data_IF_881296286364
#
_entry.id   IF_881296286364
#
_cell.length_a   1.000
_cell.length_b   1.000
_cell.length_c   1.000
_cell.angle_alpha   90.00
_cell.angle_beta   90.00
_cell.angle_gamma   90.00
#
_symmetry.space_group_name_H-M   'P 1'
#
loop_
_entity.id
_entity.type
_entity.pdbx_description
1 polymer ?
#
# COMPACT_ATOMS: atom_id res chain seq x y z
N UNK A 1 -21.91 -21.76 -38.91
CA UNK A 1 -20.57 -21.74 -38.19
C UNK A 1 -19.59 -20.65 -39.07
N UNK A 2 -18.98 -19.80 -37.68
CA UNK A 2 -18.33 -18.58 -38.27
C UNK A 2 -17.06 -18.04 -37.04
N UNK A 3 -16.36 -18.46 -37.24
CA UNK A 3 -14.71 -18.71 -36.54
C UNK A 3 -14.51 -17.43 -35.67
N UNK A 4 -14.75 -18.05 -33.97
CA UNK A 4 -14.08 -16.91 -33.30
C UNK A 4 -12.62 -16.36 -33.66
N UNK A 5 -12.69 -14.95 -34.20
CA UNK A 5 -11.19 -14.30 -33.40
C UNK A 5 -11.15 -14.66 -32.22
N UNK A 6 -9.85 -15.13 -31.52
CA UNK A 6 -9.05 -14.95 -30.74
C UNK A 6 -8.52 -13.48 -30.91
N UNK A 7 -8.93 -12.84 -30.56
CA UNK A 7 -8.55 -11.07 -30.74
C UNK A 7 -7.83 -10.97 -29.44
N UNK A 8 -6.31 -10.72 -29.79
CA UNK A 8 -5.04 -9.86 -29.36
C UNK A 8 -6.12 -9.09 -28.54
N UNK A 9 -5.96 -8.82 -26.78
CA UNK A 9 -6.54 -7.48 -26.65
C UNK A 9 -5.72 -6.16 -27.14
N UNK A 10 -6.61 -4.90 -27.44
CA UNK A 10 -5.69 -3.83 -27.60
C UNK A 10 -4.76 -3.48 -27.29
N UNK A 11 -2.96 -2.85 -27.66
CA UNK A 11 -1.85 -2.92 -27.17
C UNK A 11 -2.41 -1.87 -26.25
N UNK A 12 -3.25 -0.56 -26.64
CA UNK A 12 -4.18 0.17 -25.67
C UNK A 12 -4.47 -0.38 -23.92
N UNK A 13 -5.08 -1.65 -24.18
CA UNK A 13 -5.47 -2.44 -22.81
C UNK A 13 -4.34 -2.43 -21.62
N UNK A 14 -2.99 -2.23 -22.29
CA UNK A 14 -2.22 -2.64 -21.21
C UNK A 14 -1.39 -1.20 -20.62
N UNK A 15 -2.33 -0.73 -20.24
CA UNK A 15 -1.60 0.75 -20.21
C UNK A 15 -2.96 1.10 -19.55
N UNK A 16 -2.36 1.51 -18.07
CA UNK A 16 -3.50 2.97 -17.16
C UNK A 16 -2.94 4.05 -17.21
N UNK A 17 -3.73 5.00 -17.14
CA UNK A 17 -3.33 6.35 -17.18
C UNK A 17 -3.36 7.09 -15.63
N UNK A 18 -2.53 7.17 -14.85
CA UNK A 18 -2.64 7.67 -13.54
C UNK A 18 -2.61 9.25 -13.72
N UNK A 19 -3.49 9.99 -13.30
CA UNK A 19 -3.61 11.59 -13.96
C UNK A 19 -3.67 11.91 -11.94
N UNK A 20 -2.07 12.68 -11.40
CA UNK A 20 -1.89 12.91 -10.08
C UNK A 20 -2.33 14.51 -10.22
N UNK A 21 -3.41 14.30 -9.11
CA UNK A 21 -4.14 15.72 -8.80
C UNK A 21 -2.56 16.57 -7.76
N UNK A 22 -2.38 15.62 -6.94
CA UNK A 22 -2.08 16.30 -5.75
C UNK A 22 -0.67 15.53 -5.06
N UNK A 23 -0.28 15.82 -4.58
CA UNK A 23 1.16 15.19 -3.69
C UNK A 23 1.53 15.95 -2.73
N UNK A 24 0.75 16.55 -1.85
CA UNK A 24 1.21 17.17 -0.62
C UNK A 24 1.67 16.48 0.42
N UNK A 25 2.60 16.44 1.43
CA UNK A 25 3.22 15.77 2.31
C UNK A 25 3.14 14.08 2.04
N UNK A 26 3.34 14.39 0.54
CA UNK A 26 3.51 12.64 0.28
C UNK A 26 2.20 12.13 0.35
N UNK A 27 1.25 12.50 0.46
CA UNK A 27 0.50 11.52 -0.22
C UNK A 27 -0.44 12.03 -1.37
N UNK A 28 -0.58 11.10 -2.21
CA UNK A 28 -0.53 10.69 -3.43
C UNK A 28 -2.10 10.42 -3.80
N UNK A 29 -2.64 11.91 -4.61
CA UNK A 29 -4.35 11.97 -4.90
C UNK A 29 -4.51 12.26 -6.12
N UNK A 30 -5.38 11.50 -6.81
CA UNK A 30 -5.43 11.40 -8.28
C UNK A 30 -6.77 10.67 -9.15
N UNK A 31 -6.42 10.33 -9.98
CA UNK A 31 -7.33 9.65 -10.96
C UNK A 31 -6.85 8.44 -11.56
N UNK A 32 -7.59 7.01 -11.68
CA UNK A 32 -7.35 6.27 -12.37
C UNK A 32 -7.96 6.42 -13.75
N UNK A 33 -7.65 6.24 -14.91
CA UNK A 33 -8.29 6.05 -16.12
C UNK A 33 -7.76 4.70 -16.42
N UNK A 34 -8.47 3.73 -17.16
CA UNK A 34 -8.26 2.87 -18.66
C UNK A 34 -9.59 2.93 -19.23
N UNK A 35 -8.70 2.01 -20.69
CA UNK A 35 -9.80 1.99 -21.75
C UNK A 35 -11.22 1.16 -21.35
N UNK A 36 -11.05 0.45 -20.77
CA UNK A 36 -12.31 -0.74 -20.52
C UNK A 36 -13.05 -0.02 -19.70
N UNK A 37 -13.08 1.51 -19.50
CA UNK A 37 -14.03 1.82 -18.47
C UNK A 37 -14.30 3.27 -19.14
N UNK A 38 -15.53 4.10 -18.92
CA UNK A 38 -15.79 5.58 -19.12
C UNK A 38 -15.24 6.15 -18.17
N UNK A 39 -15.73 6.11 -16.95
CA UNK A 39 -15.68 6.94 -16.35
C UNK A 39 -14.12 6.60 -15.67
N UNK A 40 -13.28 7.70 -14.86
CA UNK A 40 -12.13 7.86 -14.23
C UNK A 40 -12.69 7.39 -12.64
N UNK A 41 -11.47 6.31 -11.89
CA UNK A 41 -11.82 6.15 -10.67
C UNK A 41 -11.06 6.75 -9.67
N UNK A 42 -11.43 7.58 -8.76
CA UNK A 42 -10.48 8.39 -7.65
C UNK A 42 -9.86 7.80 -6.97
N UNK A 43 -8.82 8.50 -6.38
CA UNK A 43 -8.39 7.88 -5.38
C UNK A 43 -7.15 9.17 -4.40
N UNK A 44 -7.53 8.62 -2.68
CA UNK A 44 -6.83 9.50 -2.16
C UNK A 44 -5.55 9.73 -1.64
N UNK A 45 -5.34 7.73 -1.56
CA UNK A 45 -4.02 7.34 -0.79
C UNK A 45 -3.15 6.38 -1.77
N UNK A 46 -2.21 6.28 -1.68
CA UNK A 46 -1.46 5.33 -2.79
C UNK A 46 -1.96 4.04 -2.37
N UNK A 47 -2.37 3.22 -1.27
CA UNK A 47 -2.68 2.33 -0.96
C UNK A 47 -4.31 1.73 -1.31
N UNK A 48 -5.04 3.01 -1.48
CA UNK A 48 -6.55 3.19 -2.31
C UNK A 48 -6.27 2.68 -4.06
N UNK A 49 -5.31 3.73 -4.40
CA UNK A 49 -4.60 3.70 -6.04
C UNK A 49 -4.42 1.78 -5.94
N UNK A 50 -3.59 1.65 -5.10
CA UNK A 50 -3.06 0.22 -5.09
C UNK A 50 -4.21 -0.60 -5.98
N UNK A 51 -5.28 -0.79 -4.53
CA UNK A 51 -6.63 -1.55 -4.61
C UNK A 51 -7.20 -1.60 -5.88
N UNK A 52 -7.56 0.13 -6.41
CA UNK A 52 -8.03 0.34 -7.78
C UNK A 52 -7.47 -0.46 -9.11
N UNK A 53 -6.02 -0.01 -8.55
CA UNK A 53 -5.39 -1.08 -9.98
C UNK A 53 -5.59 -2.67 -9.80
N UNK A 54 -5.23 -3.15 -8.81
CA UNK A 54 -5.65 -4.46 -8.57
C UNK A 54 -7.00 -4.99 -8.86
N UNK A 55 -8.29 -4.06 -8.36
CA UNK A 55 -9.17 -4.53 -8.99
C UNK A 55 -9.71 -4.69 -10.85
N UNK A 56 -9.01 -3.33 -11.53
CA UNK A 56 -9.09 -3.29 -13.06
C UNK A 56 -8.63 -4.28 -13.11
N UNK A 57 -7.11 -4.80 -12.91
CA UNK A 57 -6.50 -5.94 -13.28
C UNK A 57 -7.25 -7.33 -13.80
N UNK A 58 -7.85 -7.69 -12.53
CA UNK A 58 -8.87 -8.77 -12.27
C UNK A 58 -9.38 -9.10 -13.00
N UNK A 59 -10.85 -7.67 -13.14
CA UNK A 59 -12.16 -7.50 -14.29
C UNK A 59 -11.39 -7.48 -15.49
N UNK A 60 -10.08 -6.90 -15.52
CA UNK A 60 -9.56 -7.25 -17.25
C UNK A 60 -8.85 -8.35 -17.50
N UNK A 61 -8.91 -9.09 -16.29
CA UNK A 61 -8.25 -10.41 -16.86
C UNK A 61 -6.34 -10.53 -17.17
N UNK A 62 -6.02 -9.06 -16.81
CA UNK A 62 -4.63 -8.50 -17.17
C UNK A 62 -4.07 -7.85 -16.66
N UNK A 63 -2.74 -7.54 -16.32
CA UNK A 63 -2.27 -8.58 -16.57
C UNK A 63 -2.39 -9.78 -15.54
N UNK A 64 -2.78 -10.88 -15.54
CA UNK A 64 -2.97 -12.20 -14.27
C UNK A 64 -2.13 -11.81 -13.10
N UNK A 65 -2.20 -12.36 -11.98
CA UNK A 65 -1.95 -12.47 -10.71
C UNK A 65 -1.62 -14.06 -10.74
N UNK A 66 -0.27 -14.14 -10.67
CA UNK A 66 0.63 -15.44 -10.66
C UNK A 66 0.18 -16.13 -9.41
N UNK A 67 -0.45 -15.15 -8.15
CA UNK A 67 -0.95 -15.78 -6.82
C UNK A 67 -1.97 -14.75 -5.84
N UNK A 68 -2.86 -15.44 -5.10
CA UNK A 68 -3.88 -14.95 -4.58
C UNK A 68 -2.74 -14.48 -3.71
N UNK A 69 -4.11 -13.01 -3.15
CA UNK A 69 -3.48 -12.28 -1.83
C UNK A 69 -4.15 -13.42 -0.79
N UNK A 70 -2.68 -12.81 0.25
CA UNK A 70 -3.44 -13.25 2.08
C UNK A 70 -3.45 -12.62 2.35
N UNK A 71 -4.67 -13.56 3.43
CA UNK A 71 -5.15 -12.77 4.37
C UNK A 71 -4.84 -13.34 6.03
N UNK A 72 -5.30 -11.72 6.70
CA UNK A 72 -5.40 -12.78 8.55
C UNK A 72 -6.64 -13.90 8.38
N UNK A 73 -6.60 -14.72 9.32
CA UNK A 73 -7.36 -15.90 9.37
C UNK A 73 -8.83 -15.35 9.32
N UNK A 74 -9.46 -15.71 8.66
CA UNK A 74 -11.30 -15.70 8.62
C UNK A 74 -11.62 -16.33 9.33
N UNK A 75 -12.57 -16.32 10.53
CA UNK A 75 -14.08 -17.30 10.54
C UNK A 75 -14.93 -17.19 9.68
N UNK A 76 -15.12 -19.13 8.97
CA UNK A 76 -15.93 -19.06 8.20
C UNK A 76 -17.52 -18.49 7.89
N UNK A 77 -17.67 -17.70 8.62
CA UNK A 77 -18.98 -17.00 8.95
C UNK A 77 -19.48 -15.78 8.63
N UNK A 78 -18.90 -15.12 8.29
CA UNK A 78 -18.76 -13.65 7.43
C UNK A 78 -18.49 -13.81 6.45
N UNK A 79 -20.15 -14.00 5.30
CA UNK A 79 -19.96 -13.51 3.59
C UNK A 79 -19.23 -12.61 3.28
N UNK A 80 -19.14 -12.13 2.04
CA UNK A 80 -18.42 -11.34 1.61
C UNK A 80 -19.66 -10.09 1.52
N UNK A 81 -19.28 -9.31 2.75
CA UNK A 81 -20.29 -7.82 2.77
C UNK A 81 -19.07 -6.70 2.05
N UNK A 82 -19.80 -6.52 0.96
CA UNK A 82 -19.23 -5.41 0.26
C UNK A 82 -18.04 -5.01 -0.45
N UNK A 83 -18.14 -5.16 -1.73
CA UNK A 83 -16.99 -4.32 -2.18
C UNK A 83 -17.52 -2.92 -2.24
N UNK A 84 -16.67 -1.77 -1.30
CA UNK A 84 -16.76 -0.48 -1.51
C UNK A 84 -16.34 -0.27 -3.10
N UNK A 85 -17.90 -0.04 -3.82
CA UNK A 85 -17.35 0.96 -4.96
C UNK A 85 -16.23 1.73 -4.95
N UNK A 86 -15.43 1.91 -5.77
CA UNK A 86 -14.51 3.13 -5.52
C UNK A 86 -14.94 4.24 -6.22
N UNK A 87 -14.78 5.11 -5.94
CA UNK A 87 -15.59 6.43 -6.26
C UNK A 87 -15.47 7.01 -8.03
N UNK A 88 -16.07 7.19 -8.90
CA UNK A 88 -16.09 7.26 -9.94
C UNK A 88 -16.04 8.74 -9.79
N UNK A 89 -15.62 9.81 -11.02
CA UNK A 89 -15.63 10.54 -11.52
C UNK A 89 -15.90 11.02 -12.98
N UNK A 90 -16.66 11.66 -13.52
CA UNK A 90 -16.74 11.59 -15.16
C UNK A 90 -14.97 12.18 -16.00
N UNK A 91 -14.91 11.51 -16.32
CA UNK A 91 -13.87 11.44 -17.44
C UNK A 91 -14.20 12.86 -17.82
N UNK A 92 -12.92 13.56 -17.40
CA UNK A 92 -12.49 15.00 -17.84
C UNK A 92 -12.12 14.42 -19.66
N UNK A 93 -12.21 14.94 -20.18
CA UNK A 93 -11.87 15.38 -21.84
C UNK A 93 -10.30 14.94 -22.20
N UNK A 94 -9.67 15.62 -20.92
CA UNK A 94 -8.16 15.38 -21.10
C UNK A 94 -7.81 15.03 -19.91
N UNK A 95 -7.36 13.45 -19.95
CA UNK A 95 -6.74 12.44 -19.05
C UNK A 95 -5.64 12.55 -18.47
N UNK A 96 -5.65 14.30 -17.78
CA UNK A 96 -4.20 14.44 -17.28
C UNK A 96 -4.38 15.13 -15.82
N UNK A 97 -3.32 14.95 -14.89
CA UNK A 97 -3.53 15.25 -14.08
C UNK A 97 -2.92 17.13 -13.79
N UNK A 98 -3.60 17.27 -12.18
CA UNK A 98 -2.80 18.72 -11.98
C UNK A 98 -1.44 18.77 -11.69
N UNK A 99 -1.00 18.00 -11.41
CA UNK A 99 0.33 18.09 -11.13
C UNK A 99 1.29 16.74 -12.19
N UNK A 100 0.64 15.95 -12.44
CA UNK A 100 1.60 14.93 -13.72
C UNK A 100 0.78 13.98 -13.69
N UNK A 101 1.00 13.83 -14.99
CA UNK A 101 0.85 12.43 -15.82
C UNK A 101 0.93 11.20 -15.75
N UNK A 102 1.21 10.26 -15.46
CA UNK A 102 1.71 8.79 -15.43
C UNK A 102 1.35 7.89 -16.52
N UNK A 103 1.77 7.40 -17.33
CA UNK A 103 1.20 5.85 -18.16
C UNK A 103 1.81 5.36 -17.62
N UNK A 104 0.95 4.29 -16.93
CA UNK A 104 1.83 2.65 -16.17
C UNK A 104 1.48 1.49 -17.00
N UNK A 105 2.17 0.53 -17.26
CA UNK A 105 2.39 -0.64 -18.04
C UNK A 105 2.77 -1.94 -16.64
N UNK A 106 2.00 -2.39 -16.36
CA UNK A 106 2.62 -3.72 -15.12
C UNK A 106 2.60 -4.91 -15.93
N UNK A 107 3.76 -5.69 -16.54
CA UNK A 107 3.61 -6.14 -17.60
C UNK A 107 3.49 -7.76 -16.64
N UNK A 108 4.26 -7.89 -15.18
CA UNK A 108 3.83 -9.00 -14.39
C UNK A 108 3.43 -8.38 -13.24
N UNK A 109 2.99 -9.71 -12.11
CA UNK A 109 2.35 -9.60 -10.85
C UNK A 109 2.68 -11.09 -10.11
N UNK A 110 4.17 -11.27 -10.42
CA UNK A 110 4.79 -12.00 -9.86
C UNK A 110 5.14 -11.13 -7.99
N UNK A 111 5.05 -12.55 -7.25
CA UNK A 111 5.55 -12.35 -6.09
C UNK A 111 4.21 -11.56 -4.99
N UNK A 112 3.07 -11.26 -5.66
CA UNK A 112 2.46 -10.42 -4.80
C UNK A 112 2.39 -8.71 -4.86
N UNK A 113 4.01 -8.44 -6.26
CA UNK A 113 3.73 -7.20 -6.33
C UNK A 113 4.15 -7.24 -7.81
N UNK A 114 4.15 -5.79 -8.52
CA UNK A 114 3.92 -5.49 -9.52
C UNK A 114 5.35 -4.88 -10.09
N UNK A 115 5.94 -5.96 -11.45
CA UNK A 115 6.50 -5.53 -12.32
C UNK A 115 6.33 -4.78 -13.40
N UNK A 116 7.20 -3.71 -14.24
CA UNK A 116 6.60 -3.06 -15.38
C UNK A 116 7.56 -1.77 -15.91
N UNK A 117 6.80 -0.89 -16.85
CA UNK A 117 7.67 0.13 -16.57
C UNK A 117 6.27 1.54 -16.41
N UNK A 118 6.55 2.40 -15.62
CA UNK A 118 5.72 3.93 -16.13
C UNK A 118 6.28 4.79 -16.42
N UNK A 119 5.56 6.00 -17.16
CA UNK A 119 5.84 6.59 -18.05
C UNK A 119 5.77 7.49 -17.65
N UNK A 120 6.22 8.77 -17.63
CA UNK A 120 5.90 10.44 -16.69
C UNK A 120 5.44 11.53 -18.23
N UNK A 121 4.25 11.29 -18.70
CA UNK A 121 3.85 11.75 -19.67
C UNK A 121 4.57 13.55 -20.19
N UNK A 122 4.41 13.83 -19.36
CA UNK A 122 4.98 15.53 -19.37
C UNK A 122 6.67 15.67 -20.20
N UNK A 123 7.57 14.92 -19.13
CA UNK A 123 8.84 14.62 -19.78
C UNK A 123 9.26 13.73 -20.72
N UNK A 124 8.13 12.65 -20.98
CA UNK A 124 8.84 11.83 -22.01
C UNK A 124 9.14 10.44 -21.11
N UNK A 125 9.91 10.52 -20.36
CA UNK A 125 11.01 9.68 -19.45
C UNK A 125 9.96 8.46 -19.10
N UNK A 126 10.52 7.05 -19.23
CA UNK A 126 10.38 6.04 -19.03
C UNK A 126 11.27 5.46 -17.76
N UNK A 127 10.48 5.14 -16.73
CA UNK A 127 10.92 4.50 -15.56
C UNK A 127 10.60 2.87 -15.47
N UNK A 128 11.63 2.00 -15.31
CA UNK A 128 11.19 0.40 -15.12
C UNK A 128 11.56 0.16 -13.44
N UNK A 129 10.65 -0.81 -13.47
CA UNK A 129 10.36 -0.82 -11.83
C UNK A 129 10.34 -2.03 -11.72
N UNK A 130 10.68 -2.99 -10.72
CA UNK A 130 11.00 -4.60 -9.79
C UNK A 130 9.73 -4.75 -9.13
N UNK A 131 9.22 -3.82 -8.55
CA UNK A 131 8.32 -3.79 -7.00
C UNK A 131 7.31 -2.46 -7.18
N UNK A 132 6.71 -2.59 -6.19
CA UNK A 132 5.56 -1.75 -5.82
C UNK A 132 6.16 -0.63 -5.22
N UNK A 133 7.34 -0.79 -4.45
CA UNK A 133 8.67 -0.37 -3.49
C UNK A 133 9.15 0.86 -4.98
N UNK A 134 9.61 0.22 -5.81
CA UNK A 134 10.23 0.59 -6.87
C UNK A 134 9.78 1.43 -7.60
N UNK A 135 8.54 1.64 -7.78
CA UNK A 135 6.90 2.46 -7.99
C UNK A 135 6.69 3.46 -7.26
N UNK A 136 6.84 3.49 -5.83
CA UNK A 136 6.74 4.47 -5.27
C UNK A 136 7.84 5.22 -5.16
N UNK A 137 9.57 4.92 -5.31
CA UNK A 137 10.47 5.70 -5.48
C UNK A 137 10.56 6.50 -5.73
N UNK A 138 9.78 5.65 -7.85
CA UNK A 138 9.73 6.67 -9.08
C UNK A 138 8.84 8.06 -8.73
N UNK A 139 7.59 7.68 -7.82
CA UNK A 139 6.86 9.08 -7.83
C UNK A 139 7.48 9.93 -7.01
N UNK A 140 8.38 9.49 -5.74
CA UNK A 140 8.47 10.58 -4.96
C UNK A 140 9.88 10.79 -5.68
N UNK A 141 10.32 10.51 -6.45
CA UNK A 141 11.90 10.95 -7.05
C UNK A 141 11.03 12.05 -8.46
N UNK A 142 10.02 11.82 -8.54
CA UNK A 142 9.22 12.59 -10.04
C UNK A 142 8.33 13.85 -9.16
N UNK A 143 7.72 13.33 -7.91
CA UNK A 143 7.13 14.26 -7.63
C UNK A 143 7.34 15.10 -6.12
N UNK A 144 8.02 14.49 -5.44
CA UNK A 144 8.67 14.44 -4.19
C UNK A 144 9.99 15.46 -4.08
N UNK A 145 10.40 16.14 -2.86
CA UNK A 145 11.89 16.34 -2.63
C UNK A 145 12.48 15.74 -2.04
N UNK A 146 14.04 15.59 -2.80
CA UNK A 146 14.96 14.76 -2.16
C UNK A 146 15.03 15.05 -0.34
N UNK A 147 14.51 13.74 0.35
CA UNK A 147 14.91 13.31 1.66
C UNK A 147 16.16 12.71 1.70
N UNK A 148 17.18 13.91 2.94
CA UNK A 148 17.96 13.46 3.55
C UNK A 148 17.35 11.69 4.86
N UNK A 149 17.56 10.40 3.79
CA UNK A 149 17.40 8.88 4.56
C UNK A 149 18.37 9.26 5.59
N UNK A 150 18.16 9.05 7.35
CA UNK A 150 19.29 8.21 8.34
C UNK A 150 19.32 7.46 7.88
N UNK A 151 20.50 6.81 9.01
CA UNK A 151 21.40 5.73 8.42
C UNK A 151 20.35 4.33 8.91
N UNK A 152 20.17 3.45 8.57
CA UNK A 152 18.93 2.55 9.23
C UNK A 152 19.85 1.46 10.21
N UNK A 153 18.54 1.42 11.10
CA UNK A 153 18.81 0.71 12.59
C UNK A 153 19.61 -0.76 12.57
N UNK A 154 18.79 -1.37 11.22
CA UNK A 154 19.15 -2.54 11.59
C UNK A 154 18.65 -3.73 11.93
N UNK A 155 17.18 -3.43 12.97
CA UNK A 155 16.04 -4.13 13.11
C UNK A 155 15.67 -5.08 12.42
N UNK A 156 15.54 -6.48 13.24
CA UNK A 156 14.70 -7.33 12.04
C UNK A 156 13.19 -7.46 12.41
N UNK A 157 12.31 -6.64 13.31
CA UNK A 157 11.49 -6.63 13.02
C UNK A 157 11.34 -5.31 13.56
N UNK A 158 9.66 -4.99 13.13
CA UNK A 158 9.33 -3.39 14.18
C UNK A 158 7.73 -3.76 14.49
N UNK A 159 7.40 -2.45 15.09
CA UNK A 159 6.10 -2.63 15.48
C UNK A 159 5.43 -1.58 15.09
N UNK A 160 4.42 -2.16 14.06
CA UNK A 160 3.22 -0.63 13.21
C UNK A 160 2.50 -0.50 13.88
N UNK A 161 1.45 0.36 14.55
CA UNK A 161 0.63 0.63 15.31
C UNK A 161 0.09 1.79 14.15
N UNK A 162 -1.17 1.30 13.88
CA UNK A 162 -2.19 2.11 12.91
C UNK A 162 -2.96 2.65 14.02
N UNK A 163 -2.70 4.17 14.25
CA UNK A 163 -3.99 5.03 14.91
C UNK A 163 -5.12 5.30 14.36
N UNK A 164 -4.80 6.36 13.25
CA UNK A 164 -6.05 6.73 12.41
C UNK A 164 -5.92 6.34 11.01
N UNK A 165 -7.06 6.36 10.28
CA UNK A 165 -7.08 5.35 9.15
C UNK A 165 -8.59 6.20 8.15
N UNK A 166 -8.38 6.60 7.35
CA UNK A 166 -9.26 7.67 6.55
C UNK A 166 -8.85 7.64 4.89
N UNK A 167 -9.99 7.30 4.02
CA UNK A 167 -10.12 7.28 2.41
C UNK A 167 -8.29 6.12 2.50
N UNK A 168 -8.55 4.91 3.05
CA UNK A 168 -7.27 4.23 2.64
C UNK A 168 -5.79 4.50 2.94
N UNK A 169 -5.51 5.53 3.81
CA UNK A 169 -4.74 6.63 4.55
C UNK A 169 -3.83 6.07 5.42
N UNK A 170 -2.98 5.11 5.93
CA UNK A 170 -2.97 4.65 7.27
C UNK A 170 -2.02 5.99 8.15
N UNK A 171 -2.25 6.03 9.24
CA UNK A 171 -1.63 7.46 9.86
C UNK A 171 -1.02 6.35 10.94
N UNK A 172 -0.01 6.86 12.28
CA UNK A 172 0.09 5.92 12.94
C UNK A 172 2.18 5.68 13.53
N UNK A 173 1.82 4.93 13.77
CA UNK A 173 3.87 4.71 15.09
C UNK A 173 4.54 3.91 14.18
N UNK A 174 5.83 3.91 14.08
CA UNK A 174 5.99 2.82 14.02
C UNK A 174 8.05 2.97 14.98
N UNK A 175 7.35 1.42 15.66
CA UNK A 175 8.13 1.01 17.01
C UNK A 175 9.34 0.31 17.17
N UNK A 176 10.33 -0.32 17.81
CA UNK A 176 10.72 -1.03 18.46
C UNK A 176 11.86 -1.03 19.87
N UNK A 177 11.25 -2.54 20.54
CA UNK A 177 11.71 -2.32 21.74
C UNK A 177 12.97 -1.97 22.29
N UNK A 178 14.03 -2.15 21.36
CA UNK A 178 14.92 -1.82 21.47
C UNK A 178 15.73 -0.25 20.53
N UNK A 179 14.33 0.73 20.53
CA UNK A 179 14.89 1.87 19.73
C UNK A 179 13.92 2.94 20.79
N UNK A 180 14.51 3.73 21.53
CA UNK A 180 14.32 4.38 22.31
C UNK A 180 12.82 5.41 21.47
N UNK A 181 13.25 5.92 20.44
CA UNK A 181 12.03 6.82 19.35
C UNK A 181 11.22 6.39 19.15
N UNK A 182 10.12 6.87 18.93
CA UNK A 182 8.66 6.21 17.99
C UNK A 182 8.76 6.91 16.97
N UNK A 183 8.80 6.77 15.64
CA UNK A 183 8.48 7.42 14.19
C UNK A 183 6.60 7.39 14.17
N UNK A 184 6.26 8.86 13.93
CA UNK A 184 5.32 9.13 13.50
C UNK A 184 5.36 9.18 11.97
N UNK A 185 3.61 8.65 11.71
CA UNK A 185 3.97 8.39 10.51
C UNK A 185 2.37 9.08 9.75
N UNK A 186 2.00 9.80 8.38
CA UNK A 186 0.69 10.16 8.29
C UNK A 186 -0.05 9.77 7.20
N UNK A 187 1.12 9.03 6.49
CA UNK A 187 0.86 7.96 4.67
C UNK A 187 1.63 6.92 4.68
N UNK A 188 1.76 6.38 3.25
CA UNK A 188 2.22 5.25 3.02
C UNK A 188 4.05 5.11 2.72
N UNK A 189 3.77 6.78 2.04
CA UNK A 189 5.38 6.94 1.99
C UNK A 189 6.34 7.23 3.18
N UNK A 190 5.67 7.61 4.05
CA UNK A 190 6.52 7.78 5.53
C UNK A 190 6.43 6.75 6.44
N UNK A 191 5.29 5.96 5.84
CA UNK A 191 5.75 4.03 6.82
C UNK A 191 6.68 3.59 5.84
N UNK A 192 7.15 3.18 4.78
CA UNK A 192 7.71 2.70 4.24
C UNK A 192 9.02 3.57 4.74
N UNK A 193 9.86 4.99 4.90
CA UNK A 193 10.87 5.44 4.88
C UNK A 193 11.01 4.89 5.87
N UNK A 194 9.97 5.04 7.35
CA UNK A 194 10.20 4.38 8.79
C UNK A 194 10.57 2.80 8.82
N UNK A 195 10.39 2.31 7.57
CA UNK A 195 10.36 0.61 7.98
C UNK A 195 11.72 0.87 7.40
N UNK A 196 12.00 1.46 6.14
CA UNK A 196 13.59 1.25 5.91
C UNK A 196 14.32 1.42 7.20
N UNK A 197 14.45 2.68 7.23
CA UNK A 197 15.12 3.20 8.91
C UNK A 197 14.70 1.86 9.78
N UNK A 198 14.34 1.59 9.88
CA UNK A 198 14.12 0.70 11.37
C UNK A 198 14.70 -0.90 10.31
N UNK A 199 14.43 -1.38 9.26
CA UNK A 199 14.99 -2.38 8.74
C UNK A 199 15.81 -2.32 8.12
N UNK A 200 16.12 -1.71 7.36
CA UNK A 200 17.56 -1.51 6.68
C UNK A 200 18.85 -2.17 6.75
N UNK A 201 19.78 -2.19 6.40
CA UNK A 201 20.62 -2.80 6.06
C UNK A 201 21.77 -1.89 6.85
N UNK A 202 22.28 -1.95 8.50
CA UNK A 202 23.40 -1.41 9.18
C UNK A 202 24.63 -1.36 8.48
N UNK A 203 25.20 -0.13 8.02
CA UNK A 203 26.58 -0.12 7.94
C UNK A 203 27.50 -1.05 8.76
N UNK A 204 28.35 -1.17 8.84
CA UNK A 204 29.25 -2.12 9.42
C UNK A 204 30.03 -1.71 10.45
N UNK A 205 30.41 -0.33 9.79
CA UNK A 205 30.84 0.51 11.16
C UNK A 205 30.14 1.46 12.43
N UNK A 206 28.75 1.34 12.54
CA UNK A 206 28.44 1.53 13.68
C UNK A 206 28.25 0.17 14.98
N UNK A 207 28.78 0.62 15.69
CA UNK A 207 28.74 -0.11 17.34
C UNK A 207 27.85 -0.44 17.85
N UNK A 208 26.97 -1.12 18.19
CA UNK A 208 25.48 -1.60 19.43
C UNK A 208 25.52 -0.93 20.48
N UNK A 209 24.50 -0.07 20.64
CA UNK A 209 24.13 0.60 21.78
C UNK A 209 23.97 -0.73 22.71
N UNK A 210 24.43 -1.46 23.86
CA UNK A 210 24.21 -2.12 24.32
C UNK A 210 22.57 -2.39 25.25
N UNK A 211 22.05 -0.87 25.74
CA UNK A 211 21.28 -0.80 26.68
C UNK A 211 19.50 -0.70 25.92
N UNK A 212 18.73 -1.69 26.23
CA UNK A 212 17.60 -2.28 25.83
C UNK A 212 16.67 -1.09 27.12
N UNK A 213 16.67 0.46 26.20
CA UNK A 213 15.69 1.69 27.56
C UNK A 213 14.66 1.75 27.54
N UNK A 214 14.21 1.21 28.58
CA UNK A 214 12.90 0.82 29.06
C UNK A 214 11.70 2.35 28.44
N UNK A 215 11.05 2.01 27.16
CA UNK A 215 10.29 2.99 26.28
C UNK A 215 9.57 3.83 27.15
N UNK A 216 9.40 5.33 26.99
CA UNK A 216 8.28 5.89 27.75
C UNK A 216 6.96 5.67 27.12
N UNK A 217 6.24 5.47 28.06
CA UNK A 217 4.69 5.49 27.73
C UNK A 217 3.79 6.16 26.86
N UNK A 218 4.08 6.57 26.02
CA UNK A 218 3.04 6.90 24.99
C UNK A 218 2.72 6.27 23.93
N UNK A 219 1.54 6.29 23.94
CA UNK A 219 1.18 4.82 22.91
C UNK A 219 -0.05 6.48 21.80
N UNK A 220 0.54 5.92 20.53
CA UNK A 220 -0.34 7.21 19.78
C UNK A 220 -1.95 6.39 19.87
N UNK A 221 -2.72 7.31 20.67
CA UNK A 221 -4.03 7.64 20.64
C UNK A 221 -4.84 7.43 19.72
N UNK A 222 -5.36 7.04 18.80
CA UNK A 222 -6.22 7.10 17.29
C UNK A 222 -7.66 6.74 17.46
N UNK A 223 -8.41 7.09 16.38
CA UNK A 223 -9.97 7.08 16.12
C UNK A 223 -10.49 5.95 16.40
N UNK A 224 -9.58 4.66 15.74
CA UNK A 224 -9.54 3.96 15.16
C UNK A 224 -9.60 2.35 16.15
N UNK A 225 -8.48 2.52 17.70
CA UNK A 225 -8.48 1.67 18.32
C UNK A 225 -7.22 1.27 18.28
N UNK A 226 -6.52 0.36 19.15
CA UNK A 226 -5.26 -0.91 19.46
C UNK A 226 -5.60 -1.56 17.67
N UNK A 227 -4.51 -1.02 16.67
CA UNK A 227 -3.97 -1.90 15.68
C UNK A 227 -2.67 -1.93 15.20
N UNK A 228 -2.11 -2.81 16.30
CA UNK A 228 -0.99 -3.20 16.53
C UNK A 228 -0.49 -4.79 15.28
N UNK A 229 0.46 -4.11 14.86
CA UNK A 229 0.80 -5.19 13.97
C UNK A 229 3.01 -4.91 13.97
N UNK A 230 3.08 -7.00 14.25
CA UNK A 230 4.47 -7.03 14.35
C UNK A 230 4.75 -7.46 13.15
N UNK A 231 5.48 -6.82 12.43
CA UNK A 231 6.02 -6.66 11.27
C UNK A 231 7.79 -7.37 11.19
N UNK A 232 7.91 -8.62 10.85
CA UNK A 232 9.32 -8.79 10.42
C UNK A 232 9.51 -9.25 9.42
N UNK A 233 10.64 -8.46 8.42
CA UNK A 233 11.17 -8.83 7.19
C UNK A 233 12.29 -10.12 7.59
N UNK A 234 12.06 -11.11 6.94
CA UNK A 234 12.99 -12.83 6.86
C UNK A 234 13.86 -12.35 5.45
N UNK A 235 13.45 -11.60 4.49
CA UNK A 235 14.32 -12.22 3.68
C UNK A 235 13.96 -10.21 2.49
N UNK A 236 14.88 -9.93 1.74
CA UNK A 236 14.45 -8.78 0.71
C UNK A 236 15.34 -8.94 -0.62
N UNK A 237 14.28 -9.80 -1.39
CA UNK A 237 14.60 -10.07 -3.31
C UNK A 237 13.49 -9.49 -4.09
N UNK A 238 13.84 -9.33 -5.21
CA UNK A 238 12.73 -8.84 -6.11
C UNK A 238 12.81 -7.18 -5.82
N UNK A 239 13.12 -6.46 -5.08
CA UNK A 239 13.36 -5.28 -4.56
C UNK A 239 12.49 -4.94 -3.77
N UNK A 240 11.88 -5.92 -3.19
CA UNK A 240 10.70 -5.85 -1.85
C UNK A 240 10.96 -6.33 -0.62
N UNK A 241 10.22 -6.71 -0.03
CA UNK A 241 10.35 -7.53 1.53
C UNK A 241 9.41 -8.69 1.61
N UNK A 242 9.89 -10.08 2.63
CA UNK A 242 9.23 -10.67 2.52
C UNK A 242 9.68 -11.39 4.23
N UNK A 243 8.47 -11.71 4.47
CA UNK A 243 7.89 -11.54 5.74
C UNK A 243 6.85 -12.28 6.50
N UNK A 244 6.64 -11.92 8.34
CA UNK A 244 5.64 -12.12 8.64
C UNK A 244 4.97 -10.94 9.11
N UNK A 245 3.23 -10.78 9.53
CA UNK A 245 3.07 -9.68 10.31
C UNK A 245 2.04 -10.64 10.95
N UNK A 246 1.92 -9.99 12.26
CA UNK A 246 1.15 -10.41 13.45
C UNK A 246 0.23 -9.77 13.99
N UNK A 247 -1.27 -9.17 13.60
CA UNK A 247 -1.88 -8.45 14.31
C UNK A 247 -2.33 -9.03 15.57
N UNK A 248 -1.39 -7.92 16.40
CA UNK A 248 -1.11 -8.36 18.13
C UNK A 248 -2.83 -8.75 18.74
N UNK A 249 -3.67 -8.18 18.88
CA UNK A 249 -4.69 -7.55 19.47
C UNK A 249 -5.71 -8.58 18.80
N UNK A 250 -5.97 -9.29 18.13
CA UNK A 250 -6.51 -10.76 17.29
C UNK A 250 -5.49 -11.95 17.74
N UNK A 251 -4.48 -11.78 17.61
CA UNK A 251 -3.57 -13.04 18.01
C UNK A 251 -3.09 -13.72 16.40
N UNK A 252 -3.80 -13.16 15.40
CA UNK A 252 -3.29 -13.56 13.88
C UNK A 252 -2.09 -12.97 13.22
N UNK A 253 -1.21 -14.39 13.19
CA UNK A 253 -0.33 -14.27 12.11
C UNK A 253 -0.48 -14.84 10.66
N UNK A 254 -0.04 -13.55 9.77
CA UNK A 254 0.09 -14.15 8.62
C UNK A 254 1.45 -13.93 8.30
N UNK A 255 1.94 -14.25 6.69
CA UNK A 255 3.19 -14.10 6.19
C UNK A 255 2.87 -13.47 4.62
N UNK A 256 3.73 -12.46 4.38
CA UNK A 256 3.56 -11.33 3.21
C UNK A 256 4.92 -11.93 2.15
N UNK A 257 4.85 -11.72 1.10
CA UNK A 257 5.58 -12.21 -0.27
C UNK A 257 6.15 -10.59 -0.52
N UNK A 258 5.04 -8.80 -0.60
CA UNK A 258 5.92 -7.86 -0.87
C UNK A 258 5.42 -6.96 0.18
N UNK A 259 5.44 -5.86 -0.10
CA UNK A 259 5.30 -4.77 0.74
C UNK A 259 4.11 -4.47 0.50
N UNK A 260 3.85 -4.71 -1.37
CA UNK A 260 2.20 -4.26 -1.63
C UNK A 260 1.35 -5.18 -0.48
N UNK A 261 1.69 -6.26 -0.75
CA UNK A 261 0.51 -7.42 -0.14
C UNK A 261 0.41 -7.05 1.64
N UNK A 262 2.16 -7.11 2.27
CA UNK A 262 1.26 -5.51 3.49
C UNK A 262 0.75 -4.87 3.51
N UNK A 263 0.42 -3.75 2.87
CA UNK A 263 -0.13 -3.00 2.84
C UNK A 263 -1.54 -2.95 2.81
N UNK A 264 -2.19 -4.12 1.55
CA UNK A 264 -3.19 -4.76 1.59
C UNK A 264 -3.94 -5.54 2.57
N UNK A 265 -2.84 -5.86 3.01
CA UNK A 265 -3.11 -7.02 4.86
C UNK A 265 -3.44 -6.14 5.85
N UNK A 266 -2.49 -4.88 5.74
CA UNK A 266 -3.17 -4.50 7.10
C UNK A 266 -4.66 -3.35 6.67
N UNK A 267 -4.67 -2.71 5.22
CA UNK A 267 -5.94 -2.43 4.62
C UNK A 267 -7.29 -2.95 5.37
N UNK A 268 -7.20 -4.32 4.78
CA UNK A 268 -8.02 -5.21 4.67
C UNK A 268 -8.26 -5.32 6.61
N UNK A 269 -7.37 -5.75 6.86
CA UNK A 269 -7.51 -5.62 9.08
C UNK A 269 -7.94 -4.62 9.39
N UNK A 270 -7.77 -3.25 9.19
CA UNK A 270 -8.01 -2.08 9.23
C UNK A 270 -9.56 -1.98 9.02
N UNK A 271 -9.97 -2.03 8.00
CA UNK A 271 -11.63 -2.05 7.52
C UNK A 271 -12.46 -3.11 8.06
N UNK A 272 -11.83 -4.38 8.15
CA UNK A 272 -12.49 -5.34 9.20
C UNK A 272 -12.75 -5.14 10.37
N UNK A 273 -11.72 -3.98 11.27
CA UNK A 273 -11.98 -3.59 12.54
C UNK A 273 -13.09 -2.46 12.68
N UNK A 274 -13.06 -1.52 11.75
CA UNK A 274 -13.63 -0.22 11.48
C UNK A 274 -15.13 -0.95 11.52
N UNK A 275 -15.39 -1.77 10.46
CA UNK A 275 -16.84 -2.83 10.39
C UNK A 275 -17.49 -3.19 11.96
N UNK A 276 -16.73 -3.81 12.59
CA UNK A 276 -17.17 -4.50 13.54
C UNK A 276 -17.28 -3.66 14.71
N UNK A 277 -16.76 -2.07 14.92
CA UNK A 277 -17.48 -1.33 15.81
C UNK A 277 -18.99 -0.47 14.94
N UNK A 278 -18.63 -0.32 13.77
CA UNK A 278 -20.37 -0.08 13.37
C UNK A 278 -21.09 -1.19 13.74
N UNK A 279 -20.85 -2.25 13.64
CA UNK A 279 -21.86 -3.25 13.68
C UNK A 279 -22.25 -2.78 14.96
N UNK A 280 -21.23 -3.06 16.06
CA UNK A 280 -21.70 -3.25 17.66
C UNK A 280 -22.37 -2.00 18.07
N UNK A 281 -21.95 -0.87 17.65
CA UNK A 281 -22.88 0.23 18.21
C UNK A 281 -24.28 0.48 17.84
N UNK A 282 -24.68 -0.63 16.65
CA UNK A 282 -25.56 -0.46 16.14
C UNK A 282 -26.88 -1.72 17.11
N UNK A 283 -26.31 -2.36 17.98
CA UNK A 283 -26.78 -3.42 18.70
C UNK A 283 -27.23 -3.20 20.28
N UNK A 284 -26.76 -1.40 20.39
CA UNK A 284 -27.53 -1.18 22.21
C UNK A 284 -28.63 -0.28 21.80
N UNK A 285 -29.49 -0.57 21.28
CA UNK A 285 -31.21 0.39 21.07
C UNK A 285 -32.49 -0.62 22.07
N UNK A 286 -32.67 -0.07 23.01
CA UNK A 286 -34.22 -0.64 23.38
C UNK A 286 -33.89 -1.99 24.05
N UNK A 287 -33.99 -1.66 25.54
CA UNK A 287 -34.36 -2.55 26.83
C UNK A 287 -35.10 -1.35 27.80
#
# INVERSE_FOLDING_TARGET
MSVARTGALPNSYKFYTIAVNRFENRRLEGLVFHESREDAVVFKSLTQMACVLNRMFDENHYPMKSVDQRCFRRKQSEADGEETGFATAEAPGTHCGELATFRLHVKYRYHATWQGNITHLESGTVYPFESFMGLMRIFDRVLGQPTGAPDPLGKKMCEVAVCNYQDSTFAGEVSHPAVKDRFFFENEFQLLDHLELMLGERPADVQDDPVITPRQGSVCRGSIGPMTFLVRVLFRRNDTWQGTVCWKEKGEQASFRSFLELLIMVDSAVRRAGFQRESGASGEVTA
#
